data_IF_480491701506
#
_entry.id   IF_480491701506
#
_cell.length_a   1.000
_cell.length_b   1.000
_cell.length_c   1.000
_cell.angle_alpha   90.00
_cell.angle_beta   90.00
_cell.angle_gamma   90.00
#
_symmetry.space_group_name_H-M   'P 1'
#
loop_
_entity.id
_entity.type
_entity.pdbx_description
1 polymer ?
#
# COMPACT_ATOMS: atom_id res chain seq x y z
N UNK A 1 14.75 6.15 12.19
CA UNK A 1 13.24 6.87 11.72
C UNK A 1 12.70 6.59 12.72
N UNK A 2 11.04 7.01 12.97
CA UNK A 2 10.08 6.46 14.13
C UNK A 2 9.50 6.09 12.92
N UNK A 3 9.42 4.45 13.54
CA UNK A 3 7.72 3.88 12.40
C UNK A 3 6.61 3.62 13.33
N UNK A 4 5.57 3.78 12.28
CA UNK A 4 4.05 3.15 12.95
C UNK A 4 4.01 1.76 12.70
N UNK A 5 3.70 0.96 13.47
CA UNK A 5 3.81 -0.34 13.49
C UNK A 5 2.04 -0.51 13.69
N UNK A 6 1.97 -1.71 12.70
CA UNK A 6 0.26 -2.08 12.12
C UNK A 6 0.52 -3.53 12.35
N UNK A 7 -0.22 -3.80 13.37
CA UNK A 7 -0.41 -5.62 13.68
C UNK A 7 -1.08 -6.51 12.45
N UNK A 8 -0.27 -7.28 12.43
CA UNK A 8 -0.87 -8.16 11.39
C UNK A 8 -2.38 -8.76 11.53
N UNK A 9 -2.91 -8.96 12.90
CA UNK A 9 -4.45 -9.04 12.71
C UNK A 9 -4.78 -7.69 12.63
N UNK A 10 -4.48 -6.55 11.95
CA UNK A 10 -4.99 -5.36 12.03
C UNK A 10 -6.79 -5.15 11.95
N UNK A 11 -6.85 -6.06 10.22
CA UNK A 11 -7.99 -6.32 9.44
C UNK A 11 -8.46 -6.79 10.38
N UNK A 12 -8.77 -8.05 11.44
CA UNK A 12 -10.40 -8.46 11.84
C UNK A 12 -9.93 -8.09 13.65
N UNK A 13 -9.47 -7.23 13.74
CA UNK A 13 -9.43 -6.52 15.03
C UNK A 13 -10.88 -6.34 15.68
N UNK A 14 -11.04 -6.48 16.82
CA UNK A 14 -12.31 -5.95 17.45
C UNK A 14 -12.57 -4.36 17.26
N UNK A 15 -11.28 -3.55 17.08
CA UNK A 15 -11.88 -2.37 16.77
C UNK A 15 -12.13 -1.95 15.26
N UNK A 16 -11.97 -2.50 14.15
CA UNK A 16 -11.89 -2.62 13.10
C UNK A 16 -13.20 -3.45 12.55
N UNK A 17 -13.38 -4.60 13.23
CA UNK A 17 -15.15 -5.43 12.88
C UNK A 17 -16.08 -4.59 13.60
N UNK A 18 -15.91 -3.76 14.26
CA UNK A 18 -16.54 -2.88 15.38
C UNK A 18 -17.38 -2.15 15.00
N UNK A 19 -17.02 -1.85 13.18
CA UNK A 19 -17.23 -0.70 12.49
C UNK A 19 -18.64 -0.70 12.18
N UNK A 20 -19.59 0.28 11.55
CA UNK A 20 -20.42 -0.23 10.50
C UNK A 20 -20.40 -0.40 9.00
N UNK A 21 -20.80 -1.74 8.67
CA UNK A 21 -20.65 -2.06 7.35
C UNK A 21 -21.97 -0.98 6.39
N UNK A 22 -22.65 0.28 6.76
CA UNK A 22 -23.58 0.82 6.36
C UNK A 22 -22.27 1.31 4.58
N UNK A 23 -23.72 1.18 3.80
CA UNK A 23 -22.77 1.32 2.42
C UNK A 23 -22.18 2.93 2.37
N UNK A 24 -20.98 2.78 1.73
CA UNK A 24 -20.71 4.48 1.48
C UNK A 24 -19.78 3.88 0.35
N UNK A 25 -19.58 4.97 -0.38
CA UNK A 25 -18.84 5.31 -1.53
C UNK A 25 -17.57 4.40 -1.79
N UNK A 26 -16.61 4.33 -0.38
CA UNK A 26 -15.71 3.56 0.35
C UNK A 26 -16.64 2.91 1.29
N UNK A 27 -15.95 1.71 1.60
CA UNK A 27 -16.62 0.58 2.87
C UNK A 27 -15.92 1.36 4.15
N UNK A 28 -16.85 1.46 5.44
CA UNK A 28 -16.54 2.47 6.17
C UNK A 28 -15.10 1.62 6.90
N UNK A 29 -14.98 0.65 7.20
CA UNK A 29 -13.80 0.06 7.43
C UNK A 29 -12.18 0.06 6.74
N UNK A 30 -12.71 0.24 5.24
CA UNK A 30 -11.58 0.63 4.66
C UNK A 30 -11.24 2.08 4.86
N UNK A 31 -12.07 3.27 4.79
CA UNK A 31 -11.59 4.22 5.17
C UNK A 31 -11.13 4.95 6.76
N UNK A 32 -12.12 4.22 7.45
CA UNK A 32 -11.92 4.25 8.94
C UNK A 32 -9.79 3.75 8.70
N UNK A 33 -9.78 2.12 8.94
CA UNK A 33 -8.31 1.89 8.74
C UNK A 33 -6.98 2.80 7.81
N UNK A 34 -7.72 3.10 6.78
CA UNK A 34 -6.51 4.08 5.88
C UNK A 34 -6.57 5.50 6.21
N UNK A 35 -7.17 6.08 7.22
CA UNK A 35 -7.25 7.21 7.96
C UNK A 35 -6.45 7.47 8.93
N UNK A 36 -6.96 6.08 9.82
CA UNK A 36 -5.72 5.77 10.91
C UNK A 36 -4.61 5.28 10.68
N UNK A 37 -4.01 4.61 9.73
CA UNK A 37 -2.69 4.57 9.09
C UNK A 37 -1.97 5.87 8.84
N UNK A 38 -2.44 6.43 7.78
CA UNK A 38 -2.38 7.94 7.33
C UNK A 38 -1.68 8.79 8.46
N UNK A 39 -2.71 8.88 9.61
CA UNK A 39 -2.54 9.71 10.56
C UNK A 39 -2.14 9.29 11.70
N UNK A 40 -1.65 7.79 11.92
CA UNK A 40 -0.83 7.53 12.94
C UNK A 40 0.51 7.45 12.53
N UNK A 41 1.18 7.26 11.27
CA UNK A 41 2.31 7.47 10.39
C UNK A 41 2.91 8.94 10.26
N UNK A 42 1.86 10.29 10.30
CA UNK A 42 2.47 10.95 10.66
C UNK A 42 2.82 11.10 12.11
N UNK A 43 1.77 10.86 13.27
CA UNK A 43 2.14 11.16 14.51
C UNK A 43 3.16 10.63 14.82
N UNK A 44 3.69 9.45 14.61
CA UNK A 44 4.86 8.83 14.48
C UNK A 44 6.21 9.66 14.05
N UNK A 45 6.16 10.24 12.75
CA UNK A 45 7.33 10.97 12.24
C UNK A 45 7.25 12.04 13.32
N UNK A 46 5.95 12.66 13.57
CA UNK A 46 6.06 14.46 14.07
C UNK A 46 6.36 14.50 15.99
N UNK A 47 6.63 12.63 16.54
CA UNK A 47 6.76 12.63 17.62
C UNK A 47 5.56 13.04 18.58
N UNK A 48 4.42 13.04 18.10
CA UNK A 48 3.15 13.67 18.82
C UNK A 48 3.13 12.72 19.73
N UNK A 49 3.36 11.37 19.99
CA UNK A 49 2.78 10.48 20.60
C UNK A 49 1.33 9.93 20.59
N UNK A 50 0.63 9.87 19.42
CA UNK A 50 -0.35 9.49 19.05
C UNK A 50 -1.26 10.82 18.74
N UNK A 51 -0.93 12.11 19.49
CA UNK A 51 -1.98 13.03 19.60
C UNK A 51 -2.21 13.41 17.81
N UNK A 52 -3.48 13.32 17.10
CA UNK A 52 -3.49 14.09 15.87
C UNK A 52 -4.50 15.55 15.96
N UNK A 53 -3.91 16.50 15.48
CA UNK A 53 -4.87 17.63 15.25
C UNK A 53 -5.97 17.31 14.36
N UNK A 54 -7.25 17.61 14.61
CA UNK A 54 -7.88 18.06 13.41
C UNK A 54 -8.36 18.46 12.31
N UNK A 55 -7.29 20.14 12.17
CA UNK A 55 -6.47 20.66 11.17
C UNK A 55 -5.75 19.26 10.01
N UNK A 56 -4.70 18.23 10.62
CA UNK A 56 -4.22 17.67 10.01
C UNK A 56 -5.24 16.43 9.53
N UNK A 57 -6.30 15.84 10.30
CA UNK A 57 -7.35 15.11 9.79
C UNK A 57 -8.08 15.53 8.43
N UNK A 58 -8.14 17.26 8.59
CA UNK A 58 -8.76 18.12 7.66
C UNK A 58 -7.66 17.82 6.39
N UNK A 59 -6.73 17.92 6.73
CA UNK A 59 -5.84 18.09 5.36
C UNK A 59 -5.63 17.06 4.89
N UNK A 60 -5.77 15.56 5.51
CA UNK A 60 -5.73 14.27 4.68
C UNK A 60 -6.66 13.72 4.14
N UNK A 61 -7.63 14.57 4.04
CA UNK A 61 -9.08 14.58 3.76
C UNK A 61 -10.09 13.48 4.29
N UNK A 62 -9.79 13.29 5.78
CA UNK A 62 -10.38 12.74 6.11
C UNK A 62 -11.86 12.87 6.78
N UNK A 63 -12.80 12.55 6.69
CA UNK A 63 -14.50 12.99 6.37
C UNK A 63 -14.94 13.34 8.11
N UNK A 64 -15.63 13.70 8.71
CA UNK A 64 -15.92 14.07 9.65
C UNK A 64 -16.41 12.68 10.27
N UNK A 65 -17.31 12.16 9.24
CA UNK A 65 -17.60 10.69 9.66
C UNK A 65 -16.82 9.52 10.12
N UNK A 66 -15.50 9.74 9.45
CA UNK A 66 -14.52 8.73 9.32
C UNK A 66 -13.89 9.08 11.00
N UNK A 67 -13.65 10.36 11.42
CA UNK A 67 -13.33 10.94 12.51
C UNK A 67 -13.89 10.30 13.57
N UNK A 68 -15.44 10.72 13.49
CA UNK A 68 -16.38 10.01 14.65
C UNK A 68 -16.49 8.57 14.25
N UNK A 69 -16.24 7.95 13.72
CA UNK A 69 -16.40 5.87 13.67
C UNK A 69 -14.43 5.93 14.33
N UNK A 70 -13.70 6.44 14.07
CA UNK A 70 -12.19 6.01 15.16
C UNK A 70 -12.76 6.22 16.61
N UNK A 71 -13.47 7.12 17.01
CA UNK A 71 -13.54 7.30 18.57
C UNK A 71 -14.52 7.27 18.92
N UNK A 72 -15.93 6.43 18.07
CA UNK A 72 -16.75 5.99 18.59
C UNK A 72 -16.06 4.61 19.45
N UNK A 73 -16.89 4.09 21.11
CA UNK A 73 -16.77 3.23 21.30
C UNK A 73 -17.92 1.84 20.45
N UNK A 74 -18.59 1.89 19.94
CA UNK A 74 -19.15 1.15 18.97
C UNK A 74 -19.87 0.12 20.01
N UNK A 75 -20.39 -1.50 19.27
CA UNK A 75 -21.30 -2.18 19.93
C UNK A 75 -19.98 -2.82 20.92
N UNK A 76 -19.08 -3.23 20.51
CA UNK A 76 -17.70 -3.81 21.40
C UNK A 76 -16.65 -3.30 21.56
N UNK A 77 -17.86 -1.75 21.72
CA UNK A 77 -16.52 -0.83 22.94
C UNK A 77 -15.19 -0.62 22.60
N UNK A 78 -14.69 -0.92 21.58
CA UNK A 78 -13.36 -1.05 20.67
C UNK A 78 -12.89 0.07 20.19
N UNK A 79 -12.99 1.58 20.60
CA UNK A 79 -12.73 2.55 19.27
C UNK A 79 -11.05 2.46 19.60
N UNK A 80 -10.66 2.84 18.34
CA UNK A 80 -9.30 2.92 17.48
C UNK A 80 -8.53 4.21 18.52
N UNK A 81 -9.17 5.32 18.34
CA UNK A 81 -8.61 6.65 19.11
C UNK A 81 -9.60 7.19 20.43
N UNK A 82 -8.86 7.78 21.32
CA UNK A 82 -9.61 8.61 21.90
C UNK A 82 -10.07 9.60 21.58
N UNK A 83 -11.27 10.79 21.96
CA UNK A 83 -11.51 11.59 21.24
C UNK A 83 -10.44 12.94 22.29
N UNK A 84 -10.35 13.97 21.88
CA UNK A 84 -9.41 14.69 22.40
C UNK A 84 -10.48 16.45 21.92
N UNK A 85 -10.31 17.83 22.92
CA UNK A 85 -10.93 18.91 22.68
C UNK A 85 -10.61 19.07 20.96
N UNK A 86 -9.37 19.22 20.57
CA UNK A 86 -9.07 19.86 18.89
C UNK A 86 -8.38 18.73 18.02
N UNK A 87 -8.66 17.60 18.68
CA UNK A 87 -8.13 16.44 18.11
C UNK A 87 -8.19 15.11 18.21
N UNK A 88 -7.82 13.54 18.23
CA UNK A 88 -7.90 12.24 18.41
C UNK A 88 -6.52 11.93 19.06
N UNK A 89 -6.55 11.08 19.81
CA UNK A 89 -5.52 10.55 20.79
C UNK A 89 -5.39 8.76 20.64
N UNK A 90 -4.46 8.31 19.22
CA UNK A 90 -4.56 6.84 18.94
C UNK A 90 -4.43 6.10 20.34
N UNK A 91 -5.02 5.06 20.74
CA UNK A 91 -5.44 4.42 21.96
C UNK A 91 -4.07 3.94 21.97
N UNK A 92 -3.86 3.10 23.14
CA UNK A 92 -2.48 2.90 23.61
C UNK A 92 -1.68 2.74 23.16
N UNK A 93 -1.45 4.03 22.80
CA UNK A 93 0.00 4.26 21.84
C UNK A 93 1.49 3.92 23.03
N UNK A 94 1.36 4.19 23.94
CA UNK A 94 2.62 3.65 24.94
C UNK A 94 2.87 2.03 24.91
N UNK A 95 1.90 1.72 24.45
CA UNK A 95 2.09 -0.07 25.02
C UNK A 95 2.80 -0.69 23.14
N UNK A 96 2.54 0.11 22.48
CA UNK A 96 2.40 -0.63 21.08
C UNK A 96 3.56 0.05 19.95
N UNK A 97 3.65 1.52 20.10
CA UNK A 97 4.14 2.37 19.65
C UNK A 97 5.68 3.14 20.67
N UNK A 98 6.52 3.60 19.65
CA UNK A 98 7.34 3.78 20.79
C UNK A 98 6.83 5.62 21.30
N UNK A 99 7.83 6.03 22.31
CA UNK A 99 7.08 6.93 22.50
C UNK A 99 8.30 8.40 22.05
N UNK A 100 8.05 9.65 22.25
CA UNK A 100 9.13 10.69 21.86
C UNK A 100 10.25 10.81 22.29
N UNK A 101 9.92 10.57 23.88
CA UNK A 101 10.67 10.33 24.99
C UNK A 101 12.00 8.91 24.86
N UNK A 102 11.11 7.87 24.32
CA UNK A 102 12.14 6.35 24.17
C UNK A 102 13.12 6.73 22.91
N UNK A 103 12.32 7.48 21.99
CA UNK A 103 13.11 7.86 20.75
C UNK A 103 14.08 8.82 20.88
N UNK A 104 13.79 9.94 21.74
CA UNK A 104 15.40 10.59 22.02
C UNK A 104 16.37 10.10 22.84
N UNK A 105 15.72 8.74 23.85
CA UNK A 105 16.72 8.28 24.46
C UNK A 105 18.12 7.37 23.60
N UNK A 106 16.99 6.65 22.76
CA UNK A 106 17.91 6.24 21.65
C UNK A 106 18.39 7.22 20.83
N UNK A 107 18.30 8.14 20.62
CA UNK A 107 19.31 8.96 19.29
C UNK A 107 20.43 9.32 20.21
N UNK A 108 19.81 9.70 21.38
CA UNK A 108 21.18 9.65 22.62
C UNK A 108 22.45 8.97 22.53
N UNK A 109 21.94 7.59 22.66
CA UNK A 109 22.35 6.34 23.23
C UNK A 109 23.65 5.84 22.09
N UNK A 110 22.49 6.34 20.77
CA UNK A 110 23.37 5.69 19.57
C UNK A 110 24.40 7.16 19.50
N UNK A 111 23.93 8.57 19.35
CA UNK A 111 25.34 9.35 19.70
C UNK A 111 26.34 9.15 20.41
N UNK A 112 25.88 8.59 21.32
CA UNK A 112 27.30 8.70 22.58
C UNK A 112 27.74 7.40 22.03
N UNK A 113 27.31 6.09 21.36
CA UNK A 113 27.85 4.70 21.05
C UNK A 113 28.96 5.44 19.60
N UNK A 114 28.43 6.59 19.06
CA UNK A 114 29.28 6.78 17.48
C UNK A 114 30.21 7.98 18.66
N UNK A 115 29.89 8.49 19.09
CA UNK A 115 30.74 9.39 19.72
C UNK A 115 32.33 8.66 20.73
N UNK A 116 31.83 7.57 21.29
CA UNK A 116 33.05 6.96 21.91
C UNK A 116 33.87 6.17 20.76
N UNK A 117 32.70 5.23 19.79
CA UNK A 117 33.73 4.67 18.74
C UNK A 117 34.64 5.48 17.71
N UNK A 118 34.42 6.89 17.54
CA UNK A 118 35.80 8.42 16.87
C UNK A 118 36.34 7.95 18.05
N UNK A 119 36.20 8.42 19.57
CA UNK A 119 37.05 8.39 20.07
C UNK A 119 38.41 7.39 20.14
N UNK A 120 37.43 6.13 20.18
CA UNK A 120 38.65 4.72 20.19
C UNK A 120 39.69 4.80 18.97
N UNK A 121 38.64 4.94 17.50
CA UNK A 121 39.77 5.08 16.81
C UNK A 121 40.87 5.98 16.50
N UNK A 122 40.37 7.25 17.03
CA UNK A 122 41.85 8.18 17.22
C UNK A 122 42.58 8.02 18.08
N UNK A 123 42.64 6.85 18.86
CA UNK A 123 43.44 6.57 19.75
C UNK A 123 43.97 4.62 19.88
N UNK A 124 43.82 4.65 18.11
CA UNK A 124 44.68 3.21 18.00
C UNK A 124 46.02 3.59 17.40
N UNK A 125 46.69 3.12 18.02
CA UNK A 125 48.10 2.47 18.17
C UNK A 125 47.82 1.09 18.83
N UNK A 126 48.22 0.34 17.73
CA UNK A 126 48.14 -1.36 17.53
C UNK A 126 49.00 -1.83 19.10
N UNK A 127 47.85 -2.53 19.98
CA UNK A 127 48.23 -3.42 21.11
C UNK A 127 47.57 -4.34 21.36
N UNK A 128 47.52 -5.73 21.22
CA UNK A 128 46.97 -6.83 21.82
C UNK A 128 46.15 -6.89 22.54
N UNK A 129 44.81 -7.01 22.73
CA UNK A 129 43.80 -8.20 22.64
C UNK A 129 42.12 -7.79 21.70
N UNK A 130 42.07 -8.51 21.15
CA UNK A 130 40.88 -8.05 20.29
C UNK A 130 40.03 -9.02 21.00
N UNK A 131 39.61 -8.56 21.82
CA UNK A 131 37.98 -9.41 22.43
C UNK A 131 37.17 -8.66 21.20
N UNK A 132 36.67 -9.17 20.42
CA UNK A 132 35.53 -8.75 19.36
C UNK A 132 34.40 -8.49 20.55
N UNK A 133 33.47 -7.11 20.00
CA UNK A 133 32.64 -6.43 20.57
C UNK A 133 31.41 -7.37 20.12
N UNK A 134 30.24 -7.96 20.58
CA UNK A 134 29.45 -8.59 20.61
C UNK A 134 28.65 -7.84 19.06
N UNK A 135 28.88 -8.20 18.09
CA UNK A 135 28.17 -7.84 16.87
C UNK A 135 26.49 -8.30 17.13
N UNK A 136 25.79 -6.95 17.06
CA UNK A 136 24.36 -7.39 16.69
C UNK A 136 24.50 -7.88 15.15
N UNK A 137 24.38 -9.30 15.44
CA UNK A 137 24.20 -10.37 14.22
C UNK A 137 22.37 -10.74 14.18
N UNK A 138 21.86 -9.76 13.35
CA UNK A 138 20.59 -10.49 12.39
C UNK A 138 21.44 -11.30 11.51
N UNK A 139 21.12 -12.33 11.94
CA UNK A 139 21.67 -13.52 10.66
C UNK A 139 20.67 -13.53 9.15
N UNK A 140 21.66 -13.50 8.32
CA UNK A 140 21.25 -14.73 7.39
C UNK A 140 23.11 -14.71 7.20
N UNK A 141 23.02 -15.75 6.90
CA UNK A 141 24.78 -16.29 6.43
C UNK A 141 25.02 -16.41 5.04
N UNK A 142 25.43 -15.83 3.92
CA UNK A 142 26.24 -16.37 2.96
C UNK A 142 28.11 -16.20 3.67
N UNK A 143 28.23 -17.38 3.26
CA UNK A 143 29.79 -17.46 2.96
C UNK A 143 30.93 -17.44 1.91
N UNK A 144 31.69 -17.43 1.66
CA UNK A 144 32.37 -16.55 0.51
C UNK A 144 33.02 -17.01 -0.05
N UNK A 145 33.48 -16.71 -0.97
CA UNK A 145 33.87 -17.01 -2.52
C UNK A 145 35.00 -16.25 -3.46
N UNK A 146 35.65 -16.25 -2.31
CA UNK A 146 37.64 -15.96 -3.24
C UNK A 146 37.36 -15.33 -4.51
N UNK A 147 38.13 -13.73 -4.46
CA UNK A 147 38.42 -13.08 -5.67
C UNK A 147 39.55 -14.07 -6.40
N UNK A 148 39.18 -13.98 -7.67
CA UNK A 148 40.69 -13.84 -8.88
C UNK A 148 39.89 -12.89 -9.93
N UNK A 149 41.52 -12.09 -9.96
CA UNK A 149 41.21 -10.92 -10.85
C UNK A 149 42.45 -11.13 -12.29
N UNK A 150 42.42 -10.17 -13.22
CA UNK A 150 41.45 -9.39 -14.48
C UNK A 150 41.57 -10.61 -15.46
N UNK A 151 40.95 -9.57 -16.12
CA UNK A 151 40.94 -9.78 -17.82
C UNK A 151 40.42 -9.17 -18.75
N UNK A 152 41.00 -8.70 -19.90
CA UNK A 152 40.54 -7.39 -21.03
C UNK A 152 39.45 -8.36 -21.74
N UNK A 153 38.56 -7.48 -22.59
CA UNK A 153 37.99 -7.59 -23.44
C UNK A 153 37.00 -8.06 -23.65
N UNK A 154 36.11 -8.19 -24.68
CA UNK A 154 35.37 -7.75 -25.96
C UNK A 154 33.52 -7.18 -25.88
N UNK A 155 33.73 -6.22 -26.57
CA UNK A 155 32.50 -5.53 -27.17
C UNK A 155 31.53 -6.55 -28.26
N UNK A 156 30.04 -6.07 -28.45
CA UNK A 156 28.90 -6.85 -28.88
C UNK A 156 28.97 -7.71 -30.17
N UNK A 157 28.61 -8.94 -29.80
CA UNK A 157 28.24 -9.58 -31.36
C UNK A 157 26.67 -10.32 -31.04
N UNK A 158 25.59 -9.87 -32.35
CA UNK A 158 24.57 -10.12 -31.92
C UNK A 158 24.43 -12.14 -33.00
N UNK A 159 23.45 -12.19 -32.36
CA UNK A 159 22.93 -13.46 -33.30
C UNK A 159 21.24 -13.28 -33.10
N UNK A 160 20.77 -12.62 -34.53
CA UNK A 160 19.43 -13.05 -35.09
C UNK A 160 18.36 -12.94 -34.76
N UNK A 161 16.99 -12.92 -35.25
CA UNK A 161 15.79 -13.11 -34.77
C UNK A 161 15.29 -14.63 -34.89
N UNK A 162 15.41 -15.55 -33.75
CA UNK A 162 14.26 -16.59 -33.95
C UNK A 162 12.90 -16.14 -32.99
N UNK A 163 11.97 -15.62 -34.02
CA UNK A 163 10.56 -16.34 -33.35
C UNK A 163 10.02 -17.86 -33.83
N UNK A 164 10.26 -17.73 -31.87
CA UNK A 164 9.81 -19.19 -32.05
C UNK A 164 8.27 -18.89 -31.25
N UNK A 165 7.48 -18.93 -32.50
CA UNK A 165 5.53 -19.24 -31.95
C UNK A 165 5.65 -20.50 -31.73
N UNK A 166 5.82 -20.46 -29.95
CA UNK A 166 4.92 -21.50 -29.04
C UNK A 166 3.59 -20.99 -28.86
N UNK A 167 2.86 -21.51 -29.83
CA UNK A 167 0.96 -21.75 -29.32
C UNK A 167 0.93 -22.37 -28.13
N UNK A 168 1.04 -21.47 -27.02
CA UNK A 168 -0.12 -21.42 -25.72
C UNK A 168 -1.10 -21.14 -25.85
N UNK A 169 -2.10 -22.12 -26.40
CA UNK A 169 -3.88 -22.11 -26.58
C UNK A 169 -4.34 -21.62 -25.11
N UNK A 170 -4.06 -20.21 -25.02
CA UNK A 170 -5.21 -19.66 -24.10
C UNK A 170 -6.46 -18.80 -24.49
N UNK A 171 -7.92 -19.04 -24.04
CA UNK A 171 -8.59 -18.97 -24.47
C UNK A 171 -8.80 -17.39 -24.43
N UNK A 172 -8.94 -17.03 -25.72
CA UNK A 172 -9.60 -15.53 -26.14
C UNK A 172 -10.12 -14.62 -25.33
N UNK A 173 -9.21 -14.16 -24.30
CA UNK A 173 -9.54 -13.26 -23.39
C UNK A 173 -8.90 -13.38 -22.01
N UNK A 174 -8.69 -14.43 -21.55
CA UNK A 174 -8.14 -15.21 -20.59
C UNK A 174 -6.90 -14.59 -19.98
N UNK A 175 -6.53 -14.20 -18.59
CA UNK A 175 -5.33 -13.12 -17.89
C UNK A 175 -4.19 -14.21 -18.62
N UNK A 176 -2.85 -13.45 -19.44
CA UNK A 176 -1.49 -14.42 -19.60
C UNK A 176 -0.88 -15.38 -18.19
N UNK A 177 -0.46 -16.36 -17.84
CA UNK A 177 0.34 -16.73 -17.30
C UNK A 177 1.43 -15.95 -16.72
N UNK A 178 1.67 -16.49 -15.35
CA UNK A 178 2.65 -15.10 -14.64
C UNK A 178 4.14 -15.90 -15.28
N UNK A 179 4.53 -17.16 -15.26
CA UNK A 179 5.67 -18.16 -15.07
C UNK A 179 5.31 -18.42 -16.43
N UNK A 180 6.85 -19.03 -16.94
CA UNK A 180 6.61 -20.03 -18.50
C UNK A 180 5.97 -20.95 -18.34
N UNK A 181 5.70 -21.71 -19.15
CA UNK A 181 5.13 -23.46 -19.18
C UNK A 181 5.77 -24.25 -18.99
N UNK A 182 7.64 -24.15 -18.81
CA UNK A 182 8.68 -24.86 -18.09
C UNK A 182 8.73 -24.69 -16.67
N UNK A 183 7.95 -23.48 -15.72
CA UNK A 183 8.22 -23.18 -14.60
C UNK A 183 6.44 -22.84 -14.32
N UNK A 184 5.35 -23.53 -14.41
CA UNK A 184 4.27 -23.17 -14.19
C UNK A 184 3.67 -22.52 -12.09
N UNK A 185 4.65 -22.93 -11.53
CA UNK A 185 4.43 -22.44 -10.03
C UNK A 185 5.86 -21.66 -9.84
N UNK A 186 6.46 -20.85 -10.93
CA UNK A 186 7.85 -19.91 -10.81
C UNK A 186 9.29 -21.02 -10.40
N UNK A 187 10.31 -19.99 -10.15
CA UNK A 187 11.20 -20.33 -9.81
C UNK A 187 12.75 -19.54 -9.41
N UNK A 188 13.27 -20.57 -8.50
CA UNK A 188 14.14 -19.21 -7.81
C UNK A 188 15.03 -18.96 -8.48
N UNK A 189 15.19 -19.77 -9.52
CA UNK A 189 16.87 -19.58 -10.38
C UNK A 189 16.06 -18.68 -11.53
N UNK A 190 17.43 -17.30 -12.03
CA UNK A 190 16.94 -16.74 -13.02
C UNK A 190 16.61 -17.05 -14.28
N UNK A 191 15.48 -17.10 -14.77
CA UNK A 191 14.60 -17.28 -15.88
C UNK A 191 14.29 -16.02 -16.63
N UNK A 192 14.73 -15.93 -17.99
CA UNK A 192 14.29 -15.05 -18.83
C UNK A 192 12.85 -15.01 -19.29
N UNK A 193 12.14 -16.40 -19.62
CA UNK A 193 11.30 -16.75 -20.21
C UNK A 193 9.86 -16.28 -18.55
N UNK A 194 10.61 -16.80 -17.74
CA UNK A 194 9.64 -16.08 -16.46
C UNK A 194 9.64 -14.65 -16.43
N UNK A 195 10.19 -14.29 -16.81
CA UNK A 195 10.76 -12.22 -16.58
C UNK A 195 9.76 -11.89 -17.52
N UNK A 196 9.67 -12.55 -19.12
CA UNK A 196 8.88 -11.83 -20.31
C UNK A 196 7.28 -12.25 -20.03
N UNK A 197 7.23 -13.44 -19.18
CA UNK A 197 6.27 -14.14 -18.98
C UNK A 197 5.00 -12.62 -17.67
N UNK A 198 6.07 -12.20 -16.55
CA UNK A 198 5.30 -11.82 -15.84
C UNK A 198 4.92 -10.19 -16.49
N UNK A 199 6.07 -9.83 -17.49
CA UNK A 199 5.72 -8.84 -18.38
C UNK A 199 4.36 -8.34 -18.96
N UNK A 200 4.66 -9.66 -19.86
CA UNK A 200 3.42 -9.86 -20.46
C UNK A 200 1.86 -9.39 -19.47
N UNK A 201 1.95 -10.42 -18.39
CA UNK A 201 0.55 -10.89 -17.77
C UNK A 201 0.26 -8.88 -16.77
N UNK A 202 1.90 -8.37 -16.48
CA UNK A 202 1.17 -6.75 -16.09
C UNK A 202 1.08 -6.14 -17.04
N UNK A 203 1.83 -5.86 -18.50
CA UNK A 203 1.22 -5.23 -19.77
C UNK A 203 -0.66 -5.79 -19.86
N UNK A 204 -1.08 -6.85 -19.93
CA UNK A 204 -2.17 -7.32 -20.07
C UNK A 204 -3.28 -6.57 -19.03
N UNK A 205 -2.64 -6.69 -17.57
CA UNK A 205 -3.42 -6.47 -16.53
C UNK A 205 -4.10 -4.88 -16.56
N UNK A 206 -2.43 -4.00 -16.80
CA UNK A 206 -2.54 -2.51 -17.29
C UNK A 206 -3.80 -2.43 -17.99
N UNK A 207 -3.77 -3.20 -19.77
CA UNK A 207 -4.35 -2.92 -20.49
C UNK A 207 -6.24 -3.19 -20.41
N UNK A 208 -6.49 -4.22 -19.24
CA UNK A 208 -7.77 -4.21 -18.53
C UNK A 208 -8.40 -2.91 -17.99
N UNK A 209 -7.11 -2.31 -16.97
CA UNK A 209 -7.32 -1.63 -16.38
C UNK A 209 -7.77 -0.28 -17.28
N UNK A 210 -7.01 -0.09 -18.13
CA UNK A 210 -7.39 1.05 -18.86
C UNK A 210 -8.48 1.34 -19.90
N UNK A 211 -8.85 -0.16 -20.19
CA UNK A 211 -10.24 -0.42 -21.29
C UNK A 211 -10.99 0.04 -20.05
N UNK A 212 -11.14 -0.48 -19.15
CA UNK A 212 -12.57 -0.65 -18.03
C UNK A 212 -12.80 0.90 -17.94
N UNK A 213 -11.90 1.76 -17.61
CA UNK A 213 -10.94 3.23 -17.99
C UNK A 213 -12.21 3.83 -18.44
N UNK A 214 -11.83 3.84 -19.77
CA UNK A 214 -12.14 4.18 -21.09
C UNK A 214 -13.70 3.70 -21.47
N UNK A 215 -14.13 2.78 -20.74
CA UNK A 215 -15.43 2.50 -20.85
C UNK A 215 -16.69 2.94 -20.00
N UNK A 216 -15.85 3.00 -18.67
CA UNK A 216 -16.49 4.38 -18.02
C UNK A 216 -16.52 5.60 -17.73
N UNK A 217 -15.37 6.56 -18.64
CA UNK A 217 -15.56 7.74 -18.94
C UNK A 217 -16.29 7.70 -20.18
N UNK A 218 -16.86 6.55 -21.29
CA UNK A 218 -17.20 7.21 -22.39
C UNK A 218 -18.92 6.84 -21.58
N UNK A 219 -19.13 5.93 -21.09
CA UNK A 219 -20.65 5.62 -20.27
C UNK A 219 -20.76 7.15 -19.55
N UNK A 220 -20.25 8.04 -18.87
CA UNK A 220 -20.32 8.96 -18.35
C UNK A 220 -20.62 10.37 -18.97
N UNK A 221 -19.74 10.23 -20.08
CA UNK A 221 -20.42 11.13 -21.20
C UNK A 221 -21.23 10.99 -21.63
N UNK A 222 -21.76 9.55 -21.91
CA UNK A 222 -23.44 9.52 -22.35
C UNK A 222 -24.30 10.32 -21.66
N UNK A 223 -23.91 9.77 -20.10
CA UNK A 223 -25.10 10.24 -19.16
C UNK A 223 -25.21 11.77 -19.02
N UNK A 224 -24.00 12.86 -19.22
CA UNK A 224 -23.52 13.65 -19.18
C UNK A 224 -24.23 14.94 -20.47
N UNK A 225 -24.71 13.84 -21.27
CA UNK A 225 -24.97 14.53 -22.86
C UNK A 225 -26.37 14.46 -22.71
N UNK A 226 -27.02 13.64 -22.04
CA UNK A 226 -28.30 13.19 -21.67
C UNK A 226 -29.20 14.57 -20.80
N UNK A 227 -29.88 14.87 -21.91
CA UNK A 227 -30.48 16.29 -21.28
C UNK A 227 -31.85 15.98 -20.17
N UNK A 228 -32.34 14.40 -20.12
CA UNK A 228 -33.67 14.39 -18.76
C UNK A 228 -32.87 13.57 -17.89
N UNK A 229 -31.69 13.56 -17.95
CA UNK A 229 -30.74 12.18 -17.02
C UNK A 229 -29.91 13.53 -15.68
N UNK A 230 -29.91 12.89 -14.78
CA UNK A 230 -29.39 13.45 -14.07
C UNK A 230 -27.94 13.33 -14.17
N UNK A 231 -26.32 14.04 -13.59
CA UNK A 231 -25.46 13.80 -12.77
C UNK A 231 -24.97 12.12 -12.92
N UNK A 232 -25.83 11.07 -12.35
CA UNK A 232 -26.33 9.75 -11.89
C UNK A 232 -26.77 8.95 -12.95
N UNK A 233 -27.12 9.41 -14.18
CA UNK A 233 -28.15 8.58 -15.05
C UNK A 233 -29.13 8.42 -14.90
N UNK A 234 -30.05 9.12 -13.86
CA UNK A 234 -31.44 8.63 -13.05
C UNK A 234 -32.40 9.71 -13.96
N UNK A 235 -33.43 9.48 -14.43
CA UNK A 235 -34.53 10.38 -14.57
C UNK A 235 -35.82 9.75 -14.11
N UNK A 236 -36.96 10.91 -14.03
CA UNK A 236 -38.16 10.75 -13.31
C UNK A 236 -38.70 9.71 -14.49
N UNK A 237 -39.97 8.85 -14.27
CA UNK A 237 -40.72 7.89 -14.96
C UNK A 237 -41.22 9.26 -15.82
N UNK A 238 -42.22 10.00 -14.76
CA UNK A 238 -42.83 10.75 -15.49
C UNK A 238 -42.16 12.17 -15.43
N UNK A 239 -41.52 12.57 -16.67
CA UNK A 239 -40.71 14.66 -16.49
C UNK A 239 -42.00 15.55 -15.66
N UNK A 240 -43.36 15.24 -15.66
CA UNK A 240 -44.03 16.39 -15.78
C UNK A 240 -44.79 16.10 -14.09
N UNK A 241 -44.38 14.80 -13.48
CA UNK A 241 -44.42 14.87 -11.91
C UNK A 241 -43.35 14.30 -11.11
N UNK A 242 -42.98 15.41 -10.36
CA UNK A 242 -41.72 15.32 -9.54
C UNK A 242 -41.97 13.97 -8.61
N UNK A 243 -43.06 13.54 -8.28
CA UNK A 243 -43.23 12.28 -6.75
C UNK A 243 -43.04 11.06 -7.93
N UNK A 244 -43.03 11.26 -9.13
CA UNK A 244 -42.66 9.92 -10.13
C UNK A 244 -41.28 9.16 -9.61
N UNK A 245 -41.33 7.73 -9.80
CA UNK A 245 -40.09 7.12 -9.51
C UNK A 245 -38.78 7.22 -10.41
N UNK A 246 -37.82 7.47 -9.48
CA UNK A 246 -36.42 7.59 -10.52
C UNK A 246 -36.36 6.73 -11.17
N UNK A 247 -35.78 6.17 -12.75
CA UNK A 247 -35.81 5.40 -13.53
C UNK A 247 -34.03 5.27 -14.20
N UNK A 248 -33.58 4.29 -13.99
CA UNK A 248 -32.19 4.16 -14.81
C UNK A 248 -32.91 4.49 -16.36
N UNK A 249 -31.92 5.62 -16.44
CA UNK A 249 -31.90 5.97 -18.37
C UNK A 249 -30.78 4.85 -18.75
N UNK A 250 -31.86 4.80 -20.11
CA UNK A 250 -31.12 3.61 -21.44
C UNK A 250 -29.64 4.34 -22.42
N UNK A 251 -29.28 4.66 -21.49
CA UNK A 251 -27.76 4.59 -22.19
C UNK A 251 -27.03 3.24 -22.72
N UNK A 252 -26.40 3.23 -23.79
CA UNK A 252 -26.09 2.11 -24.46
C UNK A 252 -24.90 1.54 -23.44
N UNK A 253 -25.55 0.68 -22.74
CA UNK A 253 -24.19 -0.37 -21.95
C UNK A 253 -24.02 -1.21 -23.07
N UNK A 254 -22.61 -0.58 -23.16
CA UNK A 254 -21.80 -1.53 -24.30
C UNK A 254 -21.71 -2.73 -23.53
N UNK A 255 -22.61 -3.62 -23.30
CA UNK A 255 -22.60 -5.06 -22.77
C UNK A 255 -21.24 -5.85 -23.86
N UNK A 256 -20.32 -5.92 -23.00
CA UNK A 256 -19.09 -6.65 -23.18
C UNK A 256 -19.56 -7.97 -24.39
N UNK A 257 -19.42 -7.96 -25.49
CA UNK A 257 -19.15 -8.71 -26.37
C UNK A 257 -18.12 -9.38 -26.43
N UNK A 258 -18.24 -11.06 -26.49
CA UNK A 258 -17.46 -11.70 -25.85
C UNK A 258 -16.22 -11.97 -26.67
#
# INVERSE_FOLDING_TARGET
MAWFYVDDGFSDSKPIMNLPVTPVRVPMRIAVAGAWVLAGSWSAKEETDGYIPHAKLKSLLVPRSVVAALTAPGPLDAPLCCPESDGILVRNWAKWQQTKAENAAKRKREAEKKRNQRRRGRNFVTGIDDQMSPGDNDGDTEEPGENVSPGESRGPTPPHPLVVTSSGDSPVGSRPAEHCPQHPGGTELPCGACANARRNANTWDAQQLQAAASQRAVTLAAIRACPDCDPNGLRYSDPDDPESPLIRCTHPRLENTA
#
